data_IF_023232636197
#
_entry.id   IF_023232636197
#
_cell.length_a   1.000
_cell.length_b   1.000
_cell.length_c   1.000
_cell.angle_alpha   90.00
_cell.angle_beta   90.00
_cell.angle_gamma   90.00
#
_symmetry.space_group_name_H-M   'P 1'
#
loop_
_entity.id
_entity.type
_entity.pdbx_description
1 polymer ?
#
# COMPACT_ATOMS: atom_id res chain seq x y z
N UNK A 1 5.75 23.31 -2.23
CA UNK A 1 5.60 22.87 -3.54
C UNK A 1 5.88 21.44 -3.92
N UNK A 2 5.46 20.66 -4.06
CA UNK A 2 6.05 19.16 -5.20
C UNK A 2 5.82 19.68 -6.61
N UNK A 3 7.36 18.95 -7.01
CA UNK A 3 7.54 19.10 -8.47
C UNK A 3 6.21 18.18 -9.29
N UNK A 4 5.60 18.85 -10.22
CA UNK A 4 4.87 18.07 -10.74
C UNK A 4 5.25 17.90 -12.39
N UNK A 5 5.13 16.58 -13.02
CA UNK A 5 5.91 16.37 -14.84
C UNK A 5 4.68 15.50 -15.23
N UNK A 6 4.88 16.66 -16.41
CA UNK A 6 3.40 15.72 -17.16
C UNK A 6 4.18 14.19 -17.61
N UNK A 7 2.79 13.39 -17.08
CA UNK A 7 2.64 11.66 -17.41
C UNK A 7 2.50 11.83 -19.01
N UNK A 8 3.26 11.02 -19.40
CA UNK A 8 3.72 10.85 -21.21
C UNK A 8 2.68 9.53 -21.25
N UNK A 9 2.61 8.31 -20.51
CA UNK A 9 2.10 7.19 -20.90
C UNK A 9 2.55 5.84 -19.50
N UNK A 10 2.10 4.80 -19.69
CA UNK A 10 2.13 4.03 -18.62
C UNK A 10 3.61 4.17 -18.27
N UNK A 11 4.04 3.75 -19.11
CA UNK A 11 5.70 3.24 -19.22
C UNK A 11 6.58 4.37 -18.61
N UNK A 12 6.10 5.82 -18.54
CA UNK A 12 6.94 6.76 -18.01
C UNK A 12 6.57 6.51 -16.45
N UNK A 13 4.97 6.60 -16.20
CA UNK A 13 4.95 5.96 -14.66
C UNK A 13 5.64 4.97 -14.18
N UNK A 14 5.99 3.98 -15.10
CA UNK A 14 6.14 2.79 -14.33
C UNK A 14 8.11 2.89 -14.16
N UNK A 15 8.67 3.31 -14.93
CA UNK A 15 10.17 4.37 -14.79
C UNK A 15 10.54 4.86 -13.86
N UNK A 16 9.11 5.71 -13.22
CA UNK A 16 10.01 6.96 -12.24
C UNK A 16 8.90 6.17 -11.31
N UNK A 17 8.56 5.54 -11.02
CA UNK A 17 8.31 4.74 -9.34
C UNK A 17 8.96 4.03 -9.07
N UNK A 18 9.96 3.48 -10.09
CA UNK A 18 11.06 2.89 -9.85
C UNK A 18 12.70 3.45 -9.42
N UNK A 19 12.39 5.15 -10.27
CA UNK A 19 13.02 5.75 -9.50
C UNK A 19 12.81 6.38 -8.19
N UNK A 20 11.65 6.75 -7.84
CA UNK A 20 11.26 6.85 -6.77
C UNK A 20 11.58 5.71 -5.19
N UNK A 21 11.35 4.69 -6.01
CA UNK A 21 11.65 3.81 -4.82
C UNK A 21 12.58 3.06 -4.71
N UNK A 22 14.16 3.47 -5.74
CA UNK A 22 15.37 3.38 -5.78
C UNK A 22 15.47 4.96 -4.80
N UNK A 23 15.27 5.93 -4.66
CA UNK A 23 15.44 6.89 -3.85
C UNK A 23 14.82 6.40 -2.06
N UNK A 24 14.10 5.51 -1.88
CA UNK A 24 13.67 5.53 -0.71
C UNK A 24 11.88 5.77 -0.50
N UNK A 25 11.62 6.57 -1.70
CA UNK A 25 9.87 6.87 -1.95
C UNK A 25 8.87 5.95 -1.49
N UNK A 26 7.61 6.11 -1.45
CA UNK A 26 6.40 5.18 -0.92
C UNK A 26 6.32 4.90 -2.02
N UNK A 27 6.11 6.19 -3.46
CA UNK A 27 5.73 5.95 -4.52
C UNK A 27 4.95 7.25 -5.22
N UNK A 28 3.97 7.26 -6.00
CA UNK A 28 3.66 8.01 -7.19
C UNK A 28 2.18 8.53 -6.68
N UNK A 29 1.73 10.33 -6.99
CA UNK A 29 0.56 10.64 -7.06
C UNK A 29 0.25 10.88 -9.08
N UNK A 30 -0.61 10.36 -9.48
CA UNK A 30 -1.44 10.94 -10.39
C UNK A 30 -2.60 11.73 -10.40
N UNK A 31 -2.59 12.65 -11.05
CA UNK A 31 -3.81 14.13 -11.12
C UNK A 31 -4.01 13.90 -12.63
N UNK A 32 -5.22 14.03 -12.87
CA UNK A 32 -5.80 14.55 -14.29
C UNK A 32 -5.68 16.23 -13.83
N UNK A 33 -5.25 16.34 -15.33
CA UNK A 33 -4.62 17.73 -15.47
C UNK A 33 -6.34 18.72 -15.83
N UNK A 34 -6.88 19.91 -14.62
CA UNK A 34 -7.40 20.89 -14.50
C UNK A 34 -8.61 20.26 -13.69
N UNK A 35 -8.30 18.82 -13.18
CA UNK A 35 -9.23 18.46 -11.98
C UNK A 35 -9.49 19.37 -10.77
N UNK A 36 -10.88 20.03 -10.53
CA UNK A 36 -11.44 20.35 -9.62
C UNK A 36 -11.25 19.57 -8.31
N UNK A 37 -10.79 20.28 -7.06
CA UNK A 37 -10.57 19.35 -5.77
C UNK A 37 -12.47 18.61 -5.46
N UNK A 38 -12.34 17.09 -5.07
CA UNK A 38 -13.76 16.98 -4.75
C UNK A 38 -13.24 16.43 -3.00
N UNK A 39 -14.23 16.64 -2.03
CA UNK A 39 -13.89 15.83 -1.18
C UNK A 39 -14.71 14.44 -0.39
N UNK A 40 -13.62 13.62 -1.89
CA UNK A 40 -14.25 12.10 -1.63
C UNK A 40 -12.75 11.08 -2.21
N UNK A 41 -12.84 10.10 -2.12
CA UNK A 41 -12.00 9.56 -3.28
C UNK A 41 -12.38 9.75 -4.76
N UNK A 42 -11.42 9.93 -5.41
CA UNK A 42 -11.90 10.46 -6.66
C UNK A 42 -10.57 9.40 -7.82
N UNK A 43 -11.48 9.29 -8.95
CA UNK A 43 -10.40 8.83 -9.97
C UNK A 43 -8.99 9.74 -10.73
N UNK A 44 -9.55 10.79 -10.60
CA UNK A 44 -9.22 12.26 -10.95
C UNK A 44 -7.52 12.36 -10.03
N UNK A 45 -7.45 11.53 -9.13
CA UNK A 45 -5.96 11.71 -8.33
C UNK A 45 -6.20 10.39 -7.51
N UNK A 46 -5.10 9.61 -8.24
CA UNK A 46 -4.65 8.29 -8.00
C UNK A 46 -3.05 8.29 -7.38
N UNK A 47 -3.00 7.03 -6.55
CA UNK A 47 -2.22 6.35 -5.51
C UNK A 47 -1.36 5.58 -6.37
N UNK A 48 -0.12 5.44 -6.38
CA UNK A 48 0.99 4.48 -7.50
C UNK A 48 1.35 4.05 -6.09
N UNK A 49 1.57 2.65 -5.57
CA UNK A 49 2.40 2.07 -4.93
C UNK A 49 2.71 0.42 -5.61
N UNK A 50 4.14 0.36 -5.01
CA UNK A 50 4.47 -1.16 -5.42
C UNK A 50 4.07 -1.94 -4.16
N UNK A 51 3.28 -3.23 -4.36
CA UNK A 51 2.91 -4.45 -3.48
C UNK A 51 4.40 -5.10 -2.77
N UNK A 52 4.04 -5.54 -1.97
CA UNK A 52 5.82 -6.92 -1.77
C UNK A 52 4.26 -7.91 -1.03
N UNK A 53 4.65 -9.35 -2.06
CA UNK A 53 4.21 -10.24 -1.29
C UNK A 53 5.33 -11.27 -0.62
N UNK A 54 4.66 -11.93 0.42
CA UNK A 54 5.47 -12.95 1.27
C UNK A 54 4.63 -13.78 1.91
N UNK A 55 5.44 -14.76 2.04
CA UNK A 55 5.01 -16.06 3.30
C UNK A 55 5.40 -15.95 4.54
N UNK A 56 4.40 -16.15 5.39
CA UNK A 56 4.84 -16.09 6.60
C UNK A 56 4.39 -17.65 6.86
N UNK A 57 4.50 -17.62 8.14
CA UNK A 57 3.82 -19.45 8.86
C UNK A 57 3.33 -18.81 9.76
N UNK A 58 1.77 -19.44 9.80
CA UNK A 58 0.60 -18.91 10.96
C UNK A 58 1.36 -19.94 12.17
N UNK A 59 1.15 -19.25 13.39
CA UNK A 59 1.65 -19.57 14.53
C UNK A 59 0.98 -19.45 16.10
N UNK A 60 -0.03 -18.16 15.64
CA UNK A 60 -1.35 -18.27 16.70
C UNK A 60 -2.36 -17.54 16.25
N UNK A 61 -3.29 -17.51 16.97
CA UNK A 61 -5.02 -16.77 16.70
C UNK A 61 -4.65 -15.72 17.72
N UNK A 62 -5.25 -14.72 17.43
CA UNK A 62 -5.35 -13.69 18.36
C UNK A 62 -7.23 -13.12 18.56
N UNK A 63 -7.63 -13.91 19.82
CA UNK A 63 -9.48 -13.53 19.75
C UNK A 63 -9.57 -11.75 19.73
N UNK A 64 -10.88 -11.53 19.73
CA UNK A 64 -11.56 -10.62 19.44
C UNK A 64 -12.09 -9.73 20.98
N UNK A 65 -11.65 -8.85 21.46
CA UNK A 65 -11.85 -8.15 22.73
C UNK A 65 -13.59 -7.97 22.80
N UNK A 66 -14.37 -8.30 22.02
CA UNK A 66 -16.06 -7.65 22.15
C UNK A 66 -16.69 -8.92 22.18
N UNK A 67 -16.00 -10.10 21.01
CA UNK A 67 -16.66 -11.61 21.32
C UNK A 67 -14.89 -12.61 21.04
N UNK A 68 -15.18 -13.48 22.07
CA UNK A 68 -13.98 -14.40 21.95
C UNK A 68 -13.82 -15.50 21.32
N UNK A 69 -14.92 -15.75 20.90
CA UNK A 69 -15.57 -16.47 20.02
C UNK A 69 -15.04 -16.62 18.07
N UNK A 70 -14.65 -15.00 18.40
CA UNK A 70 -13.97 -14.65 16.64
C UNK A 70 -12.59 -14.33 16.73
N UNK A 71 -12.06 -14.84 15.78
CA UNK A 71 -10.44 -14.25 15.62
C UNK A 71 -10.47 -12.54 15.18
N UNK A 72 -9.79 -12.33 15.48
CA UNK A 72 -9.16 -10.41 15.30
C UNK A 72 -7.99 -10.65 14.17
N UNK A 73 -7.58 -11.50 14.40
CA UNK A 73 -6.31 -11.72 13.66
C UNK A 73 -5.23 -12.68 13.96
N UNK A 74 -4.54 -13.12 13.03
CA UNK A 74 -3.36 -14.27 12.88
C UNK A 74 -1.99 -14.09 13.41
N UNK A 75 -1.72 -14.44 14.39
CA UNK A 75 -0.35 -14.12 14.67
C UNK A 75 0.57 -15.43 13.33
N UNK A 76 1.53 -14.40 12.63
CA UNK A 76 2.32 -14.57 11.79
C UNK A 76 4.18 -14.98 12.02
N UNK A 77 4.64 -15.84 11.96
CA UNK A 77 6.37 -15.69 11.78
C UNK A 77 6.98 -15.41 10.02
N UNK A 78 7.48 -14.81 9.69
CA UNK A 78 8.05 -14.86 8.55
C UNK A 78 9.53 -15.50 8.66
N UNK A 79 9.89 -16.07 7.21
CA UNK A 79 11.48 -16.60 7.80
C UNK A 79 12.27 -15.70 8.34
N UNK A 80 12.49 -14.76 8.22
CA UNK A 80 13.71 -13.67 8.88
C UNK A 80 13.23 -13.86 10.66
N UNK A 81 11.98 -14.68 11.10
CA UNK A 81 11.56 -14.55 12.20
C UNK A 81 11.20 -13.16 12.62
N UNK A 82 10.59 -12.02 12.09
CA UNK A 82 9.95 -11.43 12.41
C UNK A 82 8.70 -11.94 12.12
N UNK A 83 8.16 -12.01 13.31
CA UNK A 83 6.52 -11.99 14.26
C UNK A 83 5.51 -10.52 14.36
N UNK A 84 4.34 -10.94 13.19
CA UNK A 84 3.28 -9.52 13.00
C UNK A 84 1.55 -9.86 13.32
N UNK A 85 0.72 -9.27 13.23
CA UNK A 85 -0.42 -9.46 13.37
C UNK A 85 -1.20 -9.63 11.97
N UNK A 86 -1.35 -10.49 11.32
CA UNK A 86 -2.77 -10.18 9.87
C UNK A 86 -4.19 -10.21 10.69
N UNK A 87 -4.48 -8.95 10.30
CA UNK A 87 -6.75 -9.15 10.73
C UNK A 87 -7.07 -8.83 9.85
N UNK A 88 -6.68 -8.43 8.42
CA UNK A 88 -7.59 -8.02 7.67
C UNK A 88 -7.07 -9.11 5.98
N UNK A 89 -7.72 -9.12 5.19
CA UNK A 89 -7.90 -9.95 3.67
C UNK A 89 -8.23 -8.70 3.07
#
# INVERSE_FOLDING_TARGET
MVEHQKCTGKDHVDKELKRIIALGGEGLMIRQLGSKYERKRSDTLLKIKTFYDAKAKLIGFVKTKSNPDLISSYLVEMANGIQFKIGSG
#
